data_IF_804909612123
#
_entry.id   IF_804909612123
#
_cell.length_a   1.000
_cell.length_b   1.000
_cell.length_c   1.000
_cell.angle_alpha   90.00
_cell.angle_beta   90.00
_cell.angle_gamma   90.00
#
_symmetry.space_group_name_H-M   'P 1'
#
loop_
_entity.id
_entity.type
_entity.pdbx_description
1 polymer ?
#
# COMPACT_ATOMS: atom_id res chain seq x y z
N UNK A 1 -43.57 20.66 10.97
CA UNK A 1 -43.31 20.83 9.38
C UNK A 1 -42.05 21.19 8.57
N UNK A 2 -41.49 22.65 9.59
CA UNK A 2 -40.43 23.36 8.82
C UNK A 2 -39.22 22.35 9.39
N UNK A 3 -39.00 22.11 10.32
CA UNK A 3 -38.31 21.62 11.62
C UNK A 3 -37.82 20.21 10.81
N UNK A 4 -38.61 19.46 10.71
CA UNK A 4 -38.46 18.08 10.39
C UNK A 4 -38.11 17.44 8.70
N UNK A 5 -37.98 18.41 8.14
CA UNK A 5 -37.72 18.46 6.74
C UNK A 5 -36.08 18.92 6.11
N UNK A 6 -35.50 19.97 7.56
CA UNK A 6 -34.51 19.92 7.24
C UNK A 6 -33.35 19.35 7.98
N UNK A 7 -33.57 18.65 9.25
CA UNK A 7 -33.15 17.12 9.77
C UNK A 7 -33.25 16.13 8.88
N UNK A 8 -33.66 15.54 8.39
CA UNK A 8 -34.31 14.44 7.55
C UNK A 8 -33.08 15.14 5.52
N UNK A 9 -33.02 16.20 5.81
CA UNK A 9 -31.75 16.53 4.78
C UNK A 9 -30.62 17.02 4.93
N UNK A 10 -29.96 17.25 6.39
CA UNK A 10 -29.18 16.66 6.56
C UNK A 10 -28.62 15.08 7.39
N UNK A 11 -29.36 14.16 7.79
CA UNK A 11 -29.26 12.94 8.28
C UNK A 11 -28.93 12.70 6.87
N UNK A 12 -29.53 12.44 5.63
CA UNK A 12 -29.37 12.02 4.00
C UNK A 12 -27.82 12.53 3.79
N UNK A 13 -27.24 13.25 3.87
CA UNK A 13 -26.17 14.20 3.25
C UNK A 13 -25.12 13.45 4.45
N UNK A 14 -25.28 13.77 5.48
CA UNK A 14 -23.88 13.26 6.27
C UNK A 14 -24.07 10.95 6.04
N UNK A 15 -25.20 10.80 5.59
CA UNK A 15 -24.67 9.08 5.47
C UNK A 15 -24.92 9.21 4.49
N UNK A 16 -24.77 10.26 3.06
CA UNK A 16 -24.28 10.50 1.78
C UNK A 16 -22.51 10.26 1.45
N UNK A 17 -21.85 11.23 2.75
CA UNK A 17 -20.81 11.80 2.69
C UNK A 17 -19.79 10.40 3.40
N UNK A 18 -20.70 9.69 4.15
CA UNK A 18 -20.43 8.33 5.16
C UNK A 18 -19.65 7.47 3.98
N UNK A 19 -20.58 7.29 2.57
CA UNK A 19 -20.68 6.62 1.67
C UNK A 19 -19.03 7.01 0.85
N UNK A 20 -17.99 7.65 1.53
CA UNK A 20 -16.81 8.39 0.83
C UNK A 20 -16.07 6.81 0.34
N UNK A 21 -16.27 6.32 -1.05
CA UNK A 21 -16.01 4.81 -1.81
C UNK A 21 -14.75 4.58 -0.72
N UNK A 22 -14.72 3.75 -0.14
CA UNK A 22 -13.38 3.00 -0.04
C UNK A 22 -13.56 2.07 -0.78
N UNK A 23 -12.76 2.50 -1.73
CA UNK A 23 -12.28 0.91 -2.67
C UNK A 23 -11.39 0.20 -1.15
N UNK A 24 -12.34 -1.07 -1.01
CA UNK A 24 -12.28 -2.05 -0.25
C UNK A 24 -11.44 -3.12 -1.48
N UNK A 25 -10.70 -3.28 -1.16
CA UNK A 25 -9.60 -4.30 -1.82
C UNK A 25 -9.55 -5.42 -1.18
N UNK A 26 -10.89 -6.53 -1.28
CA UNK A 26 -11.05 -7.58 -0.82
C UNK A 26 -10.12 -8.62 -1.15
N UNK A 27 -8.95 -8.53 -0.29
CA UNK A 27 -7.49 -9.37 -0.67
C UNK A 27 -8.09 -11.14 -0.25
N UNK A 28 -7.65 -11.99 -0.75
CA UNK A 28 -7.79 -13.25 -0.06
C UNK A 28 -7.05 -13.36 0.82
N UNK A 29 -7.37 -13.90 2.19
CA UNK A 29 -6.47 -14.13 3.58
C UNK A 29 -5.63 -15.14 3.44
N UNK A 30 -4.69 -14.94 2.43
CA UNK A 30 -3.23 -16.19 2.24
C UNK A 30 -2.45 -15.11 3.12
N UNK A 31 -2.18 -15.17 4.67
CA UNK A 31 -1.38 -14.77 5.46
C UNK A 31 0.15 -15.35 4.79
N UNK A 32 1.35 -14.09 5.05
CA UNK A 32 2.43 -14.74 4.51
C UNK A 32 3.33 -15.73 5.97
N UNK A 33 2.90 -17.29 5.82
CA UNK A 33 4.12 -18.30 6.67
C UNK A 33 5.53 -18.51 5.95
N UNK A 34 5.80 -19.12 7.20
CA UNK A 34 7.82 -19.58 7.34
C UNK A 34 8.44 -20.28 5.64
N UNK A 35 6.90 -21.09 5.52
CA UNK A 35 7.47 -22.30 4.01
C UNK A 35 7.33 -20.88 3.21
N UNK A 36 6.81 -20.14 3.00
CA UNK A 36 6.14 -19.21 1.44
C UNK A 36 8.21 -18.45 1.14
N UNK A 37 8.98 -18.44 2.08
CA UNK A 37 10.21 -17.88 1.82
C UNK A 37 11.50 -19.18 1.51
N UNK A 38 12.52 -18.55 0.73
CA UNK A 38 13.59 -18.82 0.33
C UNK A 38 14.82 -18.86 0.36
N UNK A 39 15.93 -19.08 1.19
CA UNK A 39 16.65 -18.10 1.19
C UNK A 39 17.79 -18.58 -0.33
N UNK A 40 18.73 -17.56 -0.86
CA UNK A 40 19.61 -18.27 -1.83
C UNK A 40 20.31 -17.02 -1.98
N UNK A 41 21.99 -17.07 -2.18
CA UNK A 41 22.82 -15.76 -2.46
C UNK A 41 22.34 -14.58 -1.68
N UNK A 42 22.19 -14.57 -0.04
CA UNK A 42 22.02 -13.60 0.53
C UNK A 42 20.86 -12.74 0.41
N UNK A 43 19.74 -13.54 -0.30
CA UNK A 43 18.33 -13.02 -1.25
C UNK A 43 17.28 -13.59 -0.51
N UNK A 44 16.63 -13.09 0.30
CA UNK A 44 14.93 -13.62 0.59
C UNK A 44 14.00 -13.43 -0.67
N UNK A 45 13.74 -14.49 -0.98
CA UNK A 45 12.75 -14.83 -2.00
C UNK A 45 11.30 -15.65 -1.46
N UNK A 46 10.28 -15.34 -2.31
CA UNK A 46 8.90 -15.70 -2.31
C UNK A 46 8.57 -16.64 -2.81
N UNK A 47 8.27 -18.21 -3.03
CA UNK A 47 7.82 -18.99 -3.65
C UNK A 47 6.53 -18.11 -3.77
N UNK A 48 6.96 -18.65 -5.97
CA UNK A 48 5.32 -18.37 -6.64
C UNK A 48 3.83 -18.33 -6.22
N UNK A 49 2.67 -17.84 -6.11
CA UNK A 49 2.07 -18.03 -5.69
C UNK A 49 0.56 -17.45 -6.73
N UNK A 50 -0.45 -18.19 -6.36
CA UNK A 50 -1.99 -17.53 -7.47
C UNK A 50 -2.36 -16.54 -6.35
N UNK A 51 -2.72 -15.44 -7.40
CA UNK A 51 -3.41 -14.51 -6.12
C UNK A 51 -4.82 -13.81 -7.01
N UNK A 52 -5.54 -13.69 -6.25
CA UNK A 52 -7.06 -12.85 -6.65
C UNK A 52 -6.68 -11.35 -6.20
N UNK A 53 -6.67 -10.32 -7.66
CA UNK A 53 -7.20 -8.76 -7.30
C UNK A 53 -8.76 -9.10 -7.25
N UNK A 54 -9.63 -8.90 -6.03
CA UNK A 54 -10.75 -8.22 -6.24
C UNK A 54 -11.14 -6.48 -6.07
N UNK A 55 -12.06 -6.50 -7.20
CA UNK A 55 -12.33 -5.10 -6.82
C UNK A 55 -13.52 -4.73 -7.40
N UNK A 56 -13.88 -3.35 -6.58
CA UNK A 56 -15.33 -3.49 -7.21
C UNK A 56 -15.91 -2.18 -8.23
N UNK A 57 -16.76 -2.22 -9.02
CA UNK A 57 -17.04 -1.34 -10.27
C UNK A 57 -17.54 0.21 -9.85
N UNK A 58 -16.43 0.88 -9.73
CA UNK A 58 -17.00 2.19 -9.36
C UNK A 58 -17.35 2.82 -10.39
N UNK A 59 -18.14 4.36 -10.14
CA UNK A 59 -18.65 5.46 -11.05
C UNK A 59 -17.91 5.53 -12.24
N UNK A 60 -16.50 5.73 -12.49
CA UNK A 60 -15.94 5.84 -13.35
C UNK A 60 -14.94 4.79 -14.18
N UNK A 61 -15.43 3.47 -14.28
CA UNK A 61 -15.45 2.11 -14.74
C UNK A 61 -16.57 2.07 -15.88
N UNK A 62 -17.87 2.28 -14.82
CA UNK A 62 -18.58 2.38 -15.46
C UNK A 62 -19.06 2.27 -17.27
N UNK A 63 -20.01 1.44 -17.86
CA UNK A 63 -19.48 1.95 -19.25
C UNK A 63 -18.51 1.20 -20.03
N UNK A 64 -17.28 1.44 -19.55
CA UNK A 64 -15.83 0.25 -20.15
C UNK A 64 -16.00 -1.03 -20.52
N UNK A 65 -15.68 -1.21 -21.38
CA UNK A 65 -15.09 -2.55 -22.15
C UNK A 65 -14.08 -3.31 -20.55
N UNK A 66 -14.69 -4.50 -20.24
CA UNK A 66 -13.21 -5.07 -19.56
C UNK A 66 -11.62 -4.54 -19.44
N UNK A 67 -11.59 -5.33 -20.71
CA UNK A 67 -10.00 -4.92 -21.67
C UNK A 67 -9.73 -3.28 -21.46
N UNK A 68 -10.69 -2.38 -22.11
CA UNK A 68 -10.46 -0.93 -21.73
C UNK A 68 -10.00 -0.13 -20.40
N UNK A 69 -11.08 -0.97 -19.68
CA UNK A 69 -11.11 -0.61 -18.07
C UNK A 69 -9.40 -1.05 -17.43
N UNK A 70 -8.99 -2.22 -17.85
CA UNK A 70 -7.88 -2.50 -17.68
C UNK A 70 -6.93 -1.91 -18.09
N UNK A 71 -6.83 -2.04 -19.05
CA UNK A 71 -5.54 -1.15 -20.05
C UNK A 71 -5.54 0.41 -19.72
N UNK A 72 -6.90 0.78 -19.40
CA UNK A 72 -6.35 2.24 -18.89
C UNK A 72 -5.75 2.73 -17.73
N UNK A 73 -6.68 2.02 -17.10
CA UNK A 73 -6.26 1.97 -15.29
C UNK A 73 -5.07 1.22 -14.97
N UNK A 74 -4.57 0.34 -15.71
CA UNK A 74 -3.51 -0.90 -15.03
C UNK A 74 -2.21 -0.86 -16.29
N UNK A 75 -1.69 0.44 -16.07
CA UNK A 75 -0.42 0.19 -17.71
C UNK A 75 0.77 -0.41 -17.75
N UNK A 76 0.33 -1.48 -16.17
CA UNK A 76 1.30 -2.28 -16.24
C UNK A 76 1.72 -3.32 -16.77
N UNK A 77 0.51 -3.51 -17.60
CA UNK A 77 0.64 -4.85 -18.69
C UNK A 77 0.02 -4.54 -20.06
N UNK A 78 0.14 -4.81 -21.50
CA UNK A 78 0.14 -4.66 -22.37
C UNK A 78 -1.79 -4.65 -22.79
N UNK A 79 -2.21 -4.41 -23.94
CA UNK A 79 -3.60 -4.30 -23.56
C UNK A 79 -4.04 -5.63 -24.03
N UNK A 80 -3.47 -6.65 -24.64
CA UNK A 80 -3.64 -8.00 -25.43
C UNK A 80 -3.11 -8.90 -24.07
N UNK A 81 -2.09 -8.53 -23.18
CA UNK A 81 -2.52 -9.38 -21.86
C UNK A 81 -3.42 -9.51 -21.30
N UNK A 82 -4.37 -8.41 -21.01
CA UNK A 82 -5.98 -8.26 -20.86
C UNK A 82 -6.96 -9.22 -21.54
N UNK A 83 -6.95 -8.90 -23.02
CA UNK A 83 -7.66 -10.08 -24.24
C UNK A 83 -6.99 -11.26 -23.77
N UNK A 84 -6.04 -12.00 -23.44
CA UNK A 84 -5.52 -13.09 -23.27
C UNK A 84 -6.44 -13.52 -21.84
N UNK A 85 -6.47 -12.68 -20.98
CA UNK A 85 -6.57 -13.36 -19.40
C UNK A 85 -7.88 -12.88 -19.43
N UNK A 86 -8.62 -12.28 -20.21
CA UNK A 86 -10.35 -12.45 -20.11
C UNK A 86 -10.59 -14.04 -20.94
N UNK A 87 -9.97 -14.34 -22.00
CA UNK A 87 -10.16 -15.51 -22.95
C UNK A 87 -10.10 -16.67 -21.87
N UNK A 88 -9.42 -16.24 -21.37
CA UNK A 88 -8.62 -17.97 -20.46
C UNK A 88 -9.80 -17.91 -18.90
N UNK A 89 -10.17 -16.82 -18.34
CA UNK A 89 -10.84 -16.83 -17.36
C UNK A 89 -10.21 -16.15 -16.65
N UNK A 90 -9.02 -15.65 -16.69
CA UNK A 90 -8.15 -15.24 -15.31
C UNK A 90 -8.98 -13.94 -15.16
N UNK A 91 -10.07 -13.24 -15.90
CA UNK A 91 -11.05 -12.05 -15.35
C UNK A 91 -12.18 -12.40 -15.44
N UNK A 92 -12.84 -12.15 -14.22
CA UNK A 92 -14.45 -12.44 -14.26
C UNK A 92 -14.62 -11.65 -13.59
N UNK A 93 -16.38 -11.20 -13.85
CA UNK A 93 -17.25 -10.55 -13.25
C UNK A 93 -18.26 -10.98 -12.88
N UNK A 94 -18.37 -11.02 -11.28
CA UNK A 94 -19.28 -11.46 -10.18
C UNK A 94 -18.99 -13.09 -10.31
N UNK A 95 -17.98 -13.89 -10.71
CA UNK A 95 -17.36 -14.68 -10.58
C UNK A 95 -17.67 -15.65 -11.99
N UNK A 96 -18.18 -14.47 -12.78
CA UNK A 96 -18.40 -15.60 -14.38
C UNK A 96 -17.77 -15.33 -14.94
N UNK A 97 -17.15 -16.15 -16.65
CA UNK A 97 -16.05 -15.91 -16.84
C UNK A 97 -17.25 -15.14 -18.56
N UNK A 98 -16.59 -13.87 -18.72
CA UNK A 98 -16.94 -12.86 -19.82
C UNK A 98 -16.45 -12.89 -20.84
N UNK A 99 -17.29 -12.19 -22.29
CA UNK A 99 -16.70 -11.86 -23.03
C UNK A 99 -15.88 -10.80 -23.32
N UNK A 100 -14.56 -10.41 -24.24
CA UNK A 100 -13.91 -9.75 -24.59
C UNK A 100 -14.19 -8.07 -24.28
N UNK A 101 -15.75 -8.00 -25.08
CA UNK A 101 -16.65 -6.86 -25.66
C UNK A 101 -17.63 -6.75 -24.07
N UNK A 102 -17.55 -7.29 -22.74
CA UNK A 102 -18.28 -7.43 -22.13
C UNK A 102 -18.17 -6.00 -21.47
N UNK A 103 -19.13 -5.25 -21.34
CA UNK A 103 -19.25 -3.53 -20.44
C UNK A 103 -19.60 -3.78 -19.01
N UNK A 104 -18.92 -3.07 -17.76
CA UNK A 104 -18.89 -3.79 -17.06
C UNK A 104 -20.07 -2.43 -16.18
N UNK A 105 -20.55 -2.82 -15.42
CA UNK A 105 -21.84 -2.29 -14.66
C UNK A 105 -21.12 -1.85 -13.34
N UNK A 106 -21.88 -0.44 -12.74
CA UNK A 106 -21.45 -0.03 -11.33
C UNK A 106 -21.90 -1.63 -10.25
N UNK A 107 -21.23 -1.30 -9.17
CA UNK A 107 -21.19 -2.13 -7.87
C UNK A 107 -20.46 -3.77 -7.93
N UNK A 108 -20.69 -4.24 -9.44
CA UNK A 108 -20.06 -5.82 -9.70
C UNK A 108 -18.88 -5.70 -9.15
N UNK A 109 -18.09 -6.92 -8.76
CA UNK A 109 -17.26 -7.51 -8.85
C UNK A 109 -16.49 -8.28 -9.79
N UNK A 110 -15.17 -7.12 -9.61
CA UNK A 110 -13.97 -7.80 -10.54
C UNK A 110 -13.17 -8.57 -10.30
N UNK A 111 -12.81 -9.91 -10.06
CA UNK A 111 -11.74 -11.09 -9.89
C UNK A 111 -11.22 -10.88 -11.08
N UNK A 112 -9.58 -10.19 -10.69
CA UNK A 112 -8.69 -10.51 -11.33
C UNK A 112 -7.28 -11.86 -11.26
N UNK A 113 -7.53 -13.01 -11.71
CA UNK A 113 -6.17 -14.13 -10.75
C UNK A 113 -4.73 -13.93 -11.71
N UNK A 114 -3.60 -14.09 -10.82
CA UNK A 114 -2.39 -13.60 -11.49
C UNK A 114 -1.74 -14.91 -10.50
N UNK A 115 -0.76 -15.83 -11.01
CA UNK A 115 0.77 -15.81 -10.97
C UNK A 115 1.59 -14.96 -10.51
N UNK A 116 1.63 -14.40 -9.39
CA UNK A 116 2.63 -13.85 -8.55
C UNK A 116 3.87 -14.12 -8.02
N UNK A 117 4.76 -13.19 -8.82
CA UNK A 117 6.44 -13.04 -8.29
C UNK A 117 6.84 -11.93 -7.72
N UNK A 118 7.10 -11.84 -6.48
CA UNK A 118 7.74 -10.66 -6.08
C UNK A 118 8.82 -10.99 -6.13
N UNK A 119 9.54 -9.54 -6.23
CA UNK A 119 10.71 -9.38 -6.45
C UNK A 119 11.79 -9.77 -5.06
N UNK A 120 12.95 -10.45 -4.86
CA UNK A 120 13.77 -10.80 -3.99
C UNK A 120 14.13 -9.09 -3.04
N UNK A 121 14.50 -9.52 -1.77
CA UNK A 121 14.80 -8.86 -0.88
C UNK A 121 16.28 -9.26 -0.29
N UNK A 122 17.21 -8.48 0.50
CA UNK A 122 18.02 -8.50 1.47
C UNK A 122 17.33 -9.71 2.44
N UNK A 123 18.05 -10.86 2.30
CA UNK A 123 17.76 -12.04 3.52
C UNK A 123 18.86 -11.08 5.27
N UNK A 124 18.34 -10.12 5.12
CA UNK A 124 18.32 -9.63 6.61
C UNK A 124 17.29 -9.35 7.18
N UNK A 125 17.03 -9.85 9.04
CA UNK A 125 16.41 -9.74 9.72
C UNK A 125 15.52 -8.75 10.04
N UNK A 126 14.33 -8.74 10.51
CA UNK A 126 13.61 -7.98 11.06
C UNK A 126 13.87 -7.84 12.31
N UNK A 127 14.72 -7.67 13.14
CA UNK A 127 14.44 -7.44 14.49
C UNK A 127 14.02 -7.20 15.55
N UNK A 128 13.73 -7.46 15.85
CA UNK A 128 12.34 -7.25 17.44
C UNK A 128 13.25 -6.33 18.23
N UNK A 129 13.44 -5.13 18.36
CA UNK A 129 13.64 -4.45 19.57
C UNK A 129 12.99 -4.56 20.99
N UNK A 130 11.61 -3.85 20.92
CA UNK A 130 11.32 -4.06 21.93
C UNK A 130 9.55 -4.59 21.58
N UNK A 131 9.17 -4.80 22.41
CA UNK A 131 7.56 -5.67 22.18
C UNK A 131 6.61 -5.23 23.16
N UNK A 132 6.05 -4.40 23.36
CA UNK A 132 5.54 -3.90 24.38
C UNK A 132 3.52 -4.18 24.29
N UNK A 133 2.86 -3.95 25.37
CA UNK A 133 1.38 -4.78 25.15
C UNK A 133 1.06 -4.04 23.64
N UNK A 134 0.86 -3.00 23.74
CA UNK A 134 0.59 -2.06 22.61
C UNK A 134 0.93 -1.59 21.47
N UNK A 135 2.43 -1.93 21.52
CA UNK A 135 3.33 -1.38 20.46
C UNK A 135 4.13 -1.92 20.19
N UNK A 136 4.77 -2.43 18.96
CA UNK A 136 6.07 -3.17 18.87
C UNK A 136 7.10 -2.16 17.70
N UNK A 137 8.18 -2.38 18.52
CA UNK A 137 9.32 -1.22 17.86
C UNK A 137 10.80 -2.75 17.22
N UNK A 138 10.77 -2.34 15.84
CA UNK A 138 11.43 -3.22 14.85
C UNK A 138 13.13 -2.40 14.37
N UNK A 139 14.16 -3.28 14.33
CA UNK A 139 15.25 -2.62 12.88
C UNK A 139 14.38 -3.41 11.91
N UNK A 140 14.18 -2.16 11.11
CA UNK A 140 13.60 -2.52 9.76
C UNK A 140 15.07 -2.32 8.72
N UNK A 141 15.35 -3.19 7.83
CA UNK A 141 16.43 -3.79 7.20
C UNK A 141 16.05 -2.76 5.64
N UNK A 142 17.33 -2.27 5.21
CA UNK A 142 16.78 -1.78 4.22
C UNK A 142 16.77 -3.00 2.55
N UNK A 143 16.11 -2.55 1.50
CA UNK A 143 15.79 -3.19 0.75
C UNK A 143 14.08 -3.73 1.12
N UNK A 144 13.62 -3.35 1.82
CA UNK A 144 12.72 -4.47 2.65
C UNK A 144 11.37 -3.19 2.59
N UNK A 145 10.29 -3.49 1.47
CA UNK A 145 9.12 -2.09 2.34
C UNK A 145 8.37 -2.54 3.60
N UNK A 146 7.74 -1.59 4.20
CA UNK A 146 7.18 -1.88 5.58
C UNK A 146 5.56 -2.33 5.28
N UNK A 147 5.04 -2.22 4.11
CA UNK A 147 3.72 -2.93 4.14
C UNK A 147 3.25 -3.59 2.73
N UNK A 148 2.34 -3.99 1.98
CA UNK A 148 1.92 -4.83 1.23
C UNK A 148 1.60 -3.66 -0.10
N UNK A 149 2.69 -3.27 -0.85
CA UNK A 149 2.53 -2.10 -1.62
C UNK A 149 3.23 -2.88 -3.09
N UNK A 150 2.65 -2.16 -5.05
CA UNK A 150 2.81 -3.01 -5.90
C UNK A 150 3.19 -4.22 -5.78
N UNK A 151 4.29 -4.15 -6.07
CA UNK A 151 5.45 -5.93 -6.24
C UNK A 151 5.00 -6.94 -4.87
N UNK A 152 5.14 -6.51 -4.09
CA UNK A 152 5.66 -7.16 -2.45
C UNK A 152 4.35 -6.83 -1.87
N UNK A 153 4.22 -8.11 -1.06
CA UNK A 153 2.85 -8.39 -0.64
C UNK A 153 3.72 -9.40 1.15
N UNK A 154 3.87 -10.36 0.69
CA UNK A 154 5.08 -11.38 1.23
C UNK A 154 6.41 -10.88 1.89
N UNK A 155 6.90 -10.28 0.65
CA UNK A 155 8.23 -10.01 0.94
C UNK A 155 8.03 -7.97 1.43
N UNK A 156 7.32 -8.35 2.61
CA UNK A 156 7.05 -6.57 3.32
C UNK A 156 7.88 -7.05 5.09
N UNK A 157 7.98 -6.04 5.82
CA UNK A 157 8.39 -6.03 7.05
C UNK A 157 7.22 -6.87 8.01
N UNK A 158 5.78 -6.45 7.47
CA UNK A 158 4.40 -6.62 8.21
C UNK A 158 4.23 -8.70 7.53
N UNK A 159 4.78 -8.78 6.32
CA UNK A 159 4.66 -10.72 5.89
C UNK A 159 6.13 -11.16 6.90
N UNK A 160 7.12 -11.20 6.92
CA UNK A 160 8.10 -10.93 7.62
C UNK A 160 7.77 -11.38 9.06
N UNK A 161 7.46 -10.37 9.91
CA UNK A 161 6.92 -10.28 11.11
C UNK A 161 5.75 -11.29 11.54
N UNK A 162 4.77 -11.30 10.84
CA UNK A 162 3.63 -12.34 10.82
C UNK A 162 4.00 -13.76 10.69
N UNK A 163 5.11 -13.83 9.61
CA UNK A 163 5.35 -15.32 8.94
C UNK A 163 6.59 -16.28 10.28
N UNK A 164 7.61 -14.89 10.77
CA UNK A 164 8.44 -15.52 11.38
C UNK A 164 8.20 -15.58 12.98
N UNK A 165 7.16 -14.60 14.06
CA UNK A 165 6.93 -14.40 14.75
C UNK A 165 5.59 -14.11 14.85
N UNK A 166 4.51 -14.87 14.40
CA UNK A 166 3.25 -14.86 14.26
C UNK A 166 2.89 -13.53 14.69
N UNK A 167 3.27 -12.42 14.33
CA UNK A 167 2.91 -10.89 14.74
C UNK A 167 1.79 -10.55 14.16
N UNK A 168 0.45 -10.48 13.73
CA UNK A 168 -0.30 -9.81 13.02
C UNK A 168 -1.51 -10.03 13.51
N UNK A 169 -2.31 -8.61 13.62
CA UNK A 169 -2.22 -7.17 13.07
C UNK A 169 -1.45 -6.90 13.19
N UNK A 170 -0.43 -5.69 12.85
CA UNK A 170 0.09 -4.66 12.84
C UNK A 170 0.12 -3.50 12.31
N UNK A 171 -0.10 -2.44 12.75
CA UNK A 171 -0.26 -1.14 12.03
C UNK A 171 0.68 -0.35 12.36
N UNK A 172 1.22 -0.21 11.23
CA UNK A 172 2.69 0.55 10.90
C UNK A 172 2.02 2.35 11.58
N UNK A 173 2.74 2.93 12.37
CA UNK A 173 3.01 3.86 12.73
C UNK A 173 3.27 5.53 11.94
N UNK A 174 4.44 4.58 11.34
CA UNK A 174 4.66 5.58 10.22
C UNK A 174 5.55 4.53 9.50
N UNK A 175 5.79 5.16 7.87
CA UNK A 175 6.97 4.37 6.88
C UNK A 175 8.22 4.58 7.16
N UNK A 176 8.71 4.16 6.34
CA UNK A 176 10.25 4.38 5.86
C UNK A 176 10.32 3.48 4.29
N UNK A 177 11.23 4.43 3.49
CA UNK A 177 11.37 4.08 2.01
C UNK A 177 12.03 2.53 2.15
N UNK A 178 11.64 2.34 0.96
CA UNK A 178 12.60 0.51 0.80
C UNK A 178 13.91 0.14 0.98
N UNK A 179 14.57 1.60 0.48
CA UNK A 179 15.80 1.58 0.59
C UNK A 179 16.40 2.13 2.03
N UNK A 180 15.65 2.62 2.96
CA UNK A 180 15.62 3.29 4.09
C UNK A 180 15.51 2.30 5.34
N UNK A 181 16.88 2.18 5.76
CA UNK A 181 16.99 0.86 7.28
C UNK A 181 16.92 2.21 8.44
N UNK A 182 16.47 1.50 9.45
CA UNK A 182 16.64 1.77 10.93
C UNK A 182 15.36 1.86 11.69
N UNK A 183 14.70 2.47 12.64
CA UNK A 183 13.69 2.43 13.86
C UNK A 183 12.50 2.46 13.21
N UNK A 184 11.42 0.88 13.30
CA UNK A 184 10.17 1.27 12.63
C UNK A 184 9.27 1.06 13.88
N UNK A 185 8.44 2.09 14.00
CA UNK A 185 7.39 1.48 15.43
C UNK A 185 5.82 1.28 14.39
N UNK A 186 5.42 -0.06 14.84
CA UNK A 186 4.21 -0.42 14.67
C UNK A 186 3.50 -0.52 16.07
N UNK A 187 2.00 -0.48 15.68
CA UNK A 187 0.72 -0.54 16.61
C UNK A 187 0.45 -1.58 16.55
N UNK A 188 -0.39 -2.66 17.83
CA UNK A 188 -0.65 -3.75 17.61
C UNK A 188 -2.50 -3.56 17.53
N UNK A 189 -2.89 -2.37 17.45
CA UNK A 189 -4.36 -2.33 17.49
C UNK A 189 -4.58 -0.97 16.81
N UNK A 190 -5.87 -1.02 16.11
CA UNK A 190 -6.01 0.72 15.09
C UNK A 190 -6.03 1.80 15.94
N UNK A 191 -7.08 1.88 17.25
CA UNK A 191 -6.91 2.99 18.18
C UNK A 191 -5.45 3.14 18.50
N UNK A 192 -4.56 2.57 18.96
CA UNK A 192 -3.08 2.95 18.85
C UNK A 192 -2.58 3.71 17.90
N UNK A 193 -2.38 2.90 17.32
CA UNK A 193 -2.19 3.59 15.81
C UNK A 193 -2.56 4.93 15.43
N UNK A 194 -3.52 5.22 15.58
CA UNK A 194 -4.25 6.50 15.36
C UNK A 194 -3.65 7.66 16.57
N UNK A 195 -3.88 7.54 17.45
CA UNK A 195 -3.31 7.96 18.69
C UNK A 195 -1.74 8.24 17.81
N UNK A 196 -0.75 7.20 18.15
CA UNK A 196 0.21 8.06 17.65
C UNK A 196 0.20 8.51 16.17
N UNK A 197 -0.25 8.22 15.18
CA UNK A 197 -0.64 8.99 14.27
C UNK A 197 -1.08 10.87 13.99
N UNK A 198 -1.97 10.96 15.50
CA UNK A 198 -2.20 12.18 15.69
C UNK A 198 -1.01 13.05 16.49
N UNK A 199 -0.11 12.25 17.24
CA UNK A 199 0.51 12.77 17.67
C UNK A 199 2.23 13.39 16.73
N UNK A 200 2.19 12.19 15.52
CA UNK A 200 3.21 12.63 14.69
C UNK A 200 2.67 14.07 13.74
N UNK A 201 1.21 13.99 13.33
CA UNK A 201 0.28 15.42 13.03
C UNK A 201 0.96 16.30 14.36
N UNK A 202 0.53 16.34 14.94
CA UNK A 202 0.84 17.53 16.06
C UNK A 202 2.37 17.78 16.43
N UNK A 203 3.65 17.13 15.66
CA UNK A 203 4.65 17.65 15.85
C UNK A 203 5.21 17.17 16.99
N UNK A 204 4.72 16.51 17.62
CA UNK A 204 5.00 15.68 19.32
C UNK A 204 6.29 14.77 19.07
N UNK A 205 6.51 13.94 17.67
CA UNK A 205 7.24 12.67 17.96
C UNK A 205 8.56 13.47 16.89
N UNK A 206 9.57 13.24 17.66
CA UNK A 206 11.31 13.60 16.94
C UNK A 206 11.67 12.44 16.06
N UNK A 207 12.08 12.63 15.02
CA UNK A 207 12.95 11.67 13.83
C UNK A 207 14.05 12.23 13.68
N UNK A 208 15.53 11.27 13.72
CA UNK A 208 16.19 11.45 13.67
C UNK A 208 16.67 10.65 12.96
N UNK A 209 17.42 11.01 11.87
CA UNK A 209 17.81 10.29 10.21
C UNK A 209 19.43 10.62 10.38
N UNK A 210 20.35 9.53 10.18
CA UNK A 210 21.62 9.48 9.40
C UNK A 210 22.07 9.16 8.06
N UNK A 211 22.70 9.81 7.62
CA UNK A 211 22.58 10.10 5.76
C UNK A 211 24.10 9.85 5.49
N UNK A 212 24.61 9.37 4.51
CA UNK A 212 25.95 9.90 3.70
C UNK A 212 25.34 10.52 2.80
N UNK A 213 26.06 11.74 1.90
CA UNK A 213 25.57 12.78 1.41
C UNK A 213 27.28 12.98 0.41
N UNK A 214 26.67 13.23 -0.61
CA UNK A 214 27.79 13.54 -2.02
C UNK A 214 28.04 15.49 -1.83
N UNK A 215 28.83 15.68 -1.81
CA UNK A 215 29.91 17.00 -1.64
C UNK A 215 30.35 17.36 0.37
N UNK A 216 30.61 18.71 -0.05
CA UNK A 216 30.58 19.45 1.09
C UNK A 216 29.80 19.71 1.73
N UNK A 217 29.39 19.16 3.37
CA UNK A 217 28.39 19.51 4.65
C UNK A 217 28.86 20.88 4.77
N UNK A 218 27.80 21.62 5.48
CA UNK A 218 28.41 22.67 6.32
C UNK A 218 28.51 22.23 7.92
N UNK A 219 29.51 22.84 7.94
CA UNK A 219 30.12 22.75 9.41
C UNK A 219 28.81 22.85 10.46
N UNK A 220 27.97 24.10 10.46
CA UNK A 220 26.98 24.62 11.35
C UNK A 220 25.49 24.07 10.78
N UNK A 221 24.72 23.74 12.27
CA UNK A 221 23.53 23.30 11.62
C UNK A 221 22.76 24.69 10.64
N UNK A 222 22.09 23.48 10.18
CA UNK A 222 21.28 24.05 8.93
C UNK A 222 19.72 23.67 8.84
N UNK A 223 18.99 24.92 9.06
CA UNK A 223 17.03 24.50 9.07
C UNK A 223 16.89 24.54 7.79
N UNK A 224 16.67 23.66 6.97
CA UNK A 224 15.97 23.88 5.63
C UNK A 224 14.58 23.68 5.45
N UNK A 225 13.62 24.43 5.14
CA UNK A 225 12.23 24.61 4.62
C UNK A 225 12.01 25.06 3.86
N UNK A 226 11.31 23.93 2.91
CA UNK A 226 11.38 23.80 1.23
C UNK A 226 10.17 23.46 1.08
N UNK A 227 9.06 23.42 -0.32
CA UNK A 227 8.05 22.46 -0.25
C UNK A 227 8.56 21.59 -0.89
N UNK A 228 8.16 20.38 -1.13
CA UNK A 228 8.58 19.12 -2.03
C UNK A 228 7.33 18.97 -3.38
N UNK A 229 7.36 19.43 -4.57
CA UNK A 229 6.52 18.86 -5.71
C UNK A 229 6.68 17.92 -6.22
N UNK A 230 5.76 17.05 -6.04
CA UNK A 230 5.64 16.09 -7.11
C UNK A 230 4.92 15.93 -8.09
N UNK A 231 5.87 15.65 -9.18
CA UNK A 231 5.09 15.51 -10.34
C UNK A 231 4.55 14.22 -10.77
N UNK A 232 3.28 13.87 -10.58
CA UNK A 232 2.92 12.70 -11.00
C UNK A 232 2.68 11.45 -11.99
N UNK A 233 3.36 12.34 -13.09
CA UNK A 233 3.64 11.98 -14.66
C UNK A 233 4.98 11.23 -15.21
N UNK A 234 5.92 11.96 -13.79
CA UNK A 234 7.66 11.41 -14.12
C UNK A 234 7.63 10.41 -12.95
N UNK A 235 6.59 10.51 -12.19
CA UNK A 235 7.23 10.09 -10.84
C UNK A 235 8.23 10.25 -9.67
N UNK A 236 8.24 11.59 -10.09
CA UNK A 236 9.69 12.37 -9.11
C UNK A 236 9.16 13.68 -8.72
N UNK A 237 9.99 13.50 -7.17
CA UNK A 237 9.47 14.91 -6.83
C UNK A 237 10.66 15.74 -6.95
N UNK A 238 10.85 17.02 -6.73
CA UNK A 238 11.39 18.28 -6.80
C UNK A 238 11.32 19.45 -5.84
N UNK A 239 12.16 19.60 -4.83
CA UNK A 239 12.02 20.39 -3.71
C UNK A 239 11.77 21.78 -4.79
N UNK A 240 11.59 23.08 -4.67
CA UNK A 240 11.57 23.91 -4.25
C UNK A 240 12.59 24.78 -4.53
N UNK A 241 13.58 25.51 -5.15
CA UNK A 241 14.77 26.15 -4.87
C UNK A 241 13.83 27.75 -4.31
N UNK A 242 14.21 27.23 -2.73
CA UNK A 242 14.68 28.13 -1.85
C UNK A 242 15.59 29.52 -2.30
N UNK A 243 14.71 30.65 -2.43
CA UNK A 243 16.19 31.87 -3.12
C UNK A 243 16.42 32.18 -1.91
N UNK A 244 17.43 31.61 -1.31
CA UNK A 244 18.61 31.95 0.17
C UNK A 244 19.63 33.44 -0.45
N UNK A 245 18.69 34.00 -0.39
CA UNK A 245 18.84 35.55 -0.66
C UNK A 245 19.98 35.95 0.46
#
# INVERSE_FOLDING_TARGET
MKRDRDEAEEEGNEERNKRKMEIVWQTPAHPAQKQDYVFHNGKRHVRPYYFEFVSHVNKRWEGKTIVDLFAQEFRGRSRDYYVSAVKCGRIQVDGENIPVSYVVKRCQKISHFLHRHEPPVMAWDVEVLQNEPDVLTVCKPASVPVHPCGQYRKNTVLGILQAEYGLAPLYPIHRLDRLVSGLLIMAKNPAKADIFRQHIEAGLVQKQYVAKVVGVFPDAEQVVDANIDYNAREGRSTAEESLLS
#
